data_IF_545583345757
#
_entry.id   IF_545583345757
#
_cell.length_a   1.000
_cell.length_b   1.000
_cell.length_c   1.000
_cell.angle_alpha   90.00
_cell.angle_beta   90.00
_cell.angle_gamma   90.00
#
_symmetry.space_group_name_H-M   'P 1'
#
loop_
_entity.id
_entity.type
_entity.pdbx_description
1 polymer ?
#
# COMPACT_ATOMS: atom_id res chain seq x y z
N UNK A 1 -7.39 -20.05 -20.79
CA UNK A 1 -7.02 -19.57 -21.79
C UNK A 1 -8.35 -20.37 -22.63
N UNK A 2 -8.76 -21.41 -22.86
CA UNK A 2 -10.13 -21.75 -23.71
C UNK A 2 -11.29 -21.53 -23.04
N UNK A 3 -11.08 -21.03 -21.72
CA UNK A 3 -12.32 -20.27 -21.07
C UNK A 3 -12.50 -19.06 -21.56
N UNK A 4 -11.80 -18.49 -21.75
CA UNK A 4 -11.61 -17.01 -21.82
C UNK A 4 -11.63 -17.06 -23.80
N UNK A 5 -11.06 -18.04 -24.52
CA UNK A 5 -11.38 -17.68 -25.95
C UNK A 5 -13.10 -18.54 -26.21
N UNK A 6 -13.62 -19.01 -25.93
CA UNK A 6 -14.85 -19.33 -25.59
C UNK A 6 -15.59 -18.41 -25.62
N UNK A 7 -15.75 -17.22 -25.48
CA UNK A 7 -16.17 -16.27 -25.84
C UNK A 7 -16.00 -14.90 -26.10
N UNK A 8 -15.21 -15.16 -27.52
CA UNK A 8 -14.60 -13.85 -28.04
C UNK A 8 -14.75 -12.72 -28.24
N UNK A 9 -13.86 -11.42 -27.91
CA UNK A 9 -14.55 -10.42 -27.87
C UNK A 9 -15.39 -9.67 -26.72
N UNK A 10 -15.52 -10.51 -26.13
CA UNK A 10 -16.18 -10.51 -24.54
C UNK A 10 -16.11 -9.75 -23.51
N UNK A 11 -16.66 -8.91 -22.38
CA UNK A 11 -15.92 -8.37 -21.19
C UNK A 11 -15.87 -10.12 -20.04
N UNK A 12 -14.97 -10.23 -19.50
CA UNK A 12 -14.61 -10.86 -18.65
C UNK A 12 -14.00 -10.09 -17.20
N UNK A 13 -14.12 -11.06 -16.27
CA UNK A 13 -13.09 -10.61 -15.09
C UNK A 13 -12.29 -12.17 -14.44
N UNK A 14 -11.15 -11.73 -13.79
CA UNK A 14 -10.23 -12.80 -13.68
C UNK A 14 -9.82 -12.49 -12.15
N UNK A 15 -10.10 -13.50 -11.18
CA UNK A 15 -9.70 -12.87 -9.67
C UNK A 15 -8.59 -13.91 -9.38
N UNK A 16 -7.90 -13.35 -9.17
CA UNK A 16 -6.16 -13.88 -8.47
C UNK A 16 -5.78 -13.73 -7.03
N UNK A 17 -5.03 -14.20 -6.17
CA UNK A 17 -5.08 -14.02 -4.95
C UNK A 17 -4.13 -12.75 -4.84
N UNK A 18 -3.02 -12.88 -5.84
CA UNK A 18 -2.17 -12.11 -5.03
C UNK A 18 -1.87 -11.09 -6.30
N UNK A 19 -1.09 -9.66 -5.99
CA UNK A 19 -0.73 -9.14 -6.99
C UNK A 19 0.33 -9.28 -8.31
N UNK A 20 1.09 -9.93 -7.51
CA UNK A 20 2.29 -10.83 -8.50
C UNK A 20 1.46 -11.99 -9.63
N UNK A 21 0.58 -12.59 -8.85
CA UNK A 21 -0.09 -13.62 -9.87
C UNK A 21 -1.15 -12.73 -10.98
N UNK A 22 -1.88 -11.36 -10.86
CA UNK A 22 -2.09 -10.57 -11.40
C UNK A 22 -1.94 -10.06 -12.51
N UNK A 23 0.22 -9.60 -12.26
CA UNK A 23 0.78 -9.36 -13.23
C UNK A 23 1.05 -10.37 -14.28
N UNK A 24 1.90 -11.54 -13.64
CA UNK A 24 1.99 -12.36 -14.59
C UNK A 24 1.00 -13.32 -15.67
N UNK A 25 -0.18 -12.89 -15.25
CA UNK A 25 -1.32 -13.62 -15.78
C UNK A 25 -1.95 -12.55 -16.74
N UNK A 26 -1.94 -11.47 -16.60
CA UNK A 26 -1.74 -10.29 -16.79
C UNK A 26 -0.91 -10.43 -18.85
N UNK A 27 0.16 -10.80 -18.22
CA UNK A 27 1.55 -11.23 -19.38
C UNK A 27 1.10 -12.01 -20.36
N UNK A 28 0.85 -13.61 -19.47
CA UNK A 28 0.27 -14.56 -20.10
C UNK A 28 -1.03 -13.97 -21.60
N UNK A 29 -1.99 -13.27 -20.48
CA UNK A 29 -3.25 -13.31 -21.75
C UNK A 29 -2.80 -12.17 -22.86
N UNK A 30 -1.93 -10.88 -22.95
CA UNK A 30 -1.47 -10.20 -23.76
C UNK A 30 -0.31 -10.90 -24.78
N UNK A 31 0.38 -11.99 -24.32
CA UNK A 31 1.09 -12.92 -24.97
C UNK A 31 0.16 -13.60 -25.76
N UNK A 32 -1.07 -14.24 -25.79
CA UNK A 32 -2.02 -14.66 -26.29
C UNK A 32 -3.14 -14.02 -26.86
N UNK A 33 -2.64 -12.48 -27.38
CA UNK A 33 -3.79 -11.57 -27.95
C UNK A 33 -4.98 -11.64 -27.15
N UNK A 34 -4.98 -11.48 -25.92
CA UNK A 34 -6.57 -11.02 -25.12
C UNK A 34 -6.08 -9.31 -24.73
N UNK A 35 -6.94 -9.09 -24.98
CA UNK A 35 -6.90 -7.38 -24.81
C UNK A 35 -7.57 -7.69 -23.04
N UNK A 36 -6.00 -7.43 -22.10
CA UNK A 36 -6.16 -7.53 -20.57
C UNK A 36 -5.84 -6.07 -20.54
N UNK A 37 -6.26 -6.10 -18.87
CA UNK A 37 -5.32 -5.07 -17.99
C UNK A 37 -5.79 -5.68 -16.66
N UNK A 38 -4.48 -5.13 -15.77
CA UNK A 38 -4.90 -5.55 -14.10
C UNK A 38 -5.38 -4.39 -13.02
N UNK A 39 -6.00 -4.88 -12.39
CA UNK A 39 -6.64 -4.28 -11.19
C UNK A 39 -6.25 -4.57 -9.96
N UNK A 40 -5.36 -4.02 -9.35
CA UNK A 40 -5.29 -3.82 -7.64
C UNK A 40 -4.91 -3.22 -6.88
N UNK A 41 -4.62 -3.30 -5.52
CA UNK A 41 -4.42 -2.00 -4.27
C UNK A 41 -3.08 -1.68 -4.74
N UNK A 42 -2.23 -2.22 -5.53
CA UNK A 42 -0.77 -1.73 -5.92
C UNK A 42 -0.54 -0.83 -6.46
N UNK A 43 -1.50 -0.57 -7.30
CA UNK A 43 -1.68 0.92 -8.28
C UNK A 43 -2.29 1.94 -8.01
N UNK A 44 -1.92 3.37 -8.44
CA UNK A 44 -1.86 4.14 -8.22
C UNK A 44 -3.54 4.86 -8.30
N UNK A 45 -4.30 5.65 -7.97
CA UNK A 45 -5.59 5.84 -7.45
C UNK A 45 -5.75 6.41 -9.45
N UNK A 46 -5.34 6.97 -10.24
CA UNK A 46 -5.30 7.64 -11.49
C UNK A 46 -5.29 6.31 -12.24
N UNK A 47 -4.32 5.51 -12.48
CA UNK A 47 -4.15 4.08 -12.92
C UNK A 47 -5.79 3.25 -12.74
N UNK A 48 -6.19 2.87 -11.77
CA UNK A 48 -7.22 2.44 -11.37
C UNK A 48 -8.44 2.96 -11.96
N UNK A 49 -8.80 4.51 -11.95
CA UNK A 49 -9.45 5.06 -12.36
C UNK A 49 -9.81 4.54 -14.10
N UNK A 50 -8.28 5.05 -15.01
CA UNK A 50 -7.99 4.68 -15.99
C UNK A 50 -8.75 3.66 -16.72
N UNK A 51 -7.81 1.98 -15.82
CA UNK A 51 -8.25 0.94 -16.02
C UNK A 51 -10.16 0.84 -16.36
N UNK A 52 -10.61 1.11 -14.89
CA UNK A 52 -11.60 1.00 -14.58
C UNK A 52 -13.15 1.58 -16.46
N UNK A 53 -12.49 2.63 -16.31
CA UNK A 53 -13.01 3.44 -17.61
C UNK A 53 -13.04 3.05 -18.58
N UNK A 54 -11.91 2.47 -19.04
CA UNK A 54 -11.50 1.50 -20.10
C UNK A 54 -12.36 -0.03 -20.36
N UNK A 55 -12.37 0.03 -19.58
CA UNK A 55 -13.04 -1.85 -19.12
C UNK A 55 -14.60 -1.82 -19.63
N UNK A 56 -15.17 -0.43 -18.83
CA UNK A 56 -16.35 0.09 -18.78
C UNK A 56 -16.98 0.30 -20.44
N UNK A 57 -16.07 0.64 -20.89
CA UNK A 57 -16.07 1.65 -22.34
C UNK A 57 -15.64 0.18 -22.87
N UNK A 58 -15.76 -1.23 -22.86
CA UNK A 58 -15.27 -2.18 -23.99
C UNK A 58 -14.18 -1.91 -24.58
N UNK A 59 -12.83 -0.90 -24.19
CA UNK A 59 -11.69 -1.21 -24.64
C UNK A 59 -10.82 -2.60 -24.19
N UNK A 60 -11.35 -2.26 -23.12
CA UNK A 60 -10.85 -3.98 -22.33
C UNK A 60 -11.45 -4.88 -21.81
N UNK A 61 -11.32 -6.17 -22.91
CA UNK A 61 -12.10 -7.37 -22.55
C UNK A 61 -11.94 -8.09 -21.39
N UNK A 62 -10.62 -7.99 -20.81
CA UNK A 62 -10.79 -9.11 -19.57
C UNK A 62 -9.59 -7.93 -18.31
N UNK A 63 -10.23 -8.25 -17.58
CA UNK A 63 -9.76 -7.72 -16.08
C UNK A 63 -9.34 -8.90 -15.27
N UNK A 64 -7.87 -8.68 -15.02
CA UNK A 64 -7.37 -9.85 -13.81
C UNK A 64 -6.99 -8.83 -12.70
N UNK A 65 -7.94 -9.38 -11.34
CA UNK A 65 -8.25 -8.49 -10.28
C UNK A 65 -7.44 -9.11 -9.14
N UNK A 66 -7.42 -8.66 -8.42
CA UNK A 66 -7.86 -9.18 -6.43
C UNK A 66 -8.96 -8.97 -6.12
N UNK A 67 -9.11 -9.38 -5.19
CA UNK A 67 -10.05 -8.92 -4.03
C UNK A 67 -10.47 -6.85 -4.01
N UNK A 68 -9.55 -6.62 -3.95
CA UNK A 68 -9.33 -5.06 -4.59
C UNK A 68 -10.97 -4.79 -5.62
N UNK A 69 -10.94 -5.60 -6.81
CA UNK A 69 -12.12 -5.15 -7.44
C UNK A 69 -13.44 -5.12 -6.73
N UNK A 70 -13.93 -5.55 -5.85
CA UNK A 70 -15.04 -5.81 -5.41
C UNK A 70 -16.00 -4.44 -5.35
N UNK A 71 -15.16 -3.25 -5.03
CA UNK A 71 -15.70 -1.87 -4.72
C UNK A 71 -16.21 -0.94 -6.48
N UNK A 72 -17.85 -1.35 -6.70
CA UNK A 72 -18.45 -0.26 -7.67
C UNK A 72 -18.36 -0.65 -8.97
N UNK A 73 -17.67 -1.75 -9.23
CA UNK A 73 -18.31 -1.55 -10.96
C UNK A 73 -19.58 -2.74 -11.19
N UNK A 74 -19.93 -2.05 -12.18
CA UNK A 74 -21.90 -2.24 -12.19
C UNK A 74 -21.61 -2.05 -14.45
N UNK A 75 -20.72 -3.19 -14.50
CA UNK A 75 -21.03 -3.49 -16.13
C UNK A 75 -22.12 -4.45 -16.39
N UNK A 76 -23.00 -4.45 -16.94
CA UNK A 76 -24.29 -5.54 -16.78
C UNK A 76 -23.72 -6.15 -17.92
N UNK A 77 -22.71 -6.26 -19.09
CA UNK A 77 -22.54 -7.14 -19.94
C UNK A 77 -21.61 -7.60 -19.83
N UNK A 78 -21.00 -8.41 -18.74
CA UNK A 78 -19.73 -9.39 -18.10
C UNK A 78 -20.39 -10.88 -18.19
N UNK A 79 -19.73 -11.46 -19.67
CA UNK A 79 -19.91 -12.67 -19.99
C UNK A 79 -19.11 -13.91 -19.20
N UNK A 80 -18.49 -13.51 -18.22
CA UNK A 80 -17.57 -14.77 -17.77
C UNK A 80 -16.68 -13.72 -16.75
N UNK A 81 -16.84 -14.34 -15.33
CA UNK A 81 -16.32 -14.37 -14.29
C UNK A 81 -15.06 -15.91 -13.58
N UNK A 82 -13.72 -15.82 -14.10
CA UNK A 82 -13.14 -17.00 -13.25
C UNK A 82 -12.44 -16.83 -12.31
N UNK A 83 -12.24 -17.83 -11.34
CA UNK A 83 -11.39 -17.68 -10.45
C UNK A 83 -10.19 -18.43 -10.48
N UNK A 84 -9.07 -18.08 -11.06
CA UNK A 84 -7.61 -18.53 -10.98
C UNK A 84 -7.89 -19.01 -9.84
N UNK A 85 -7.43 -17.96 -8.45
CA UNK A 85 -7.31 -18.77 -7.38
C UNK A 85 -8.75 -18.96 -6.17
N UNK A 86 -8.66 -19.86 -5.43
CA UNK A 86 -9.52 -20.10 -4.70
C UNK A 86 -9.83 -19.29 -3.81
N UNK A 87 -11.19 -18.14 -4.04
CA UNK A 87 -11.96 -17.17 -3.33
C UNK A 87 -11.97 -17.52 -1.73
N UNK A 88 -11.10 -16.59 -0.74
CA UNK A 88 -11.11 -16.42 0.44
C UNK A 88 -12.53 -17.03 1.43
N UNK A 89 -13.72 -16.65 1.04
CA UNK A 89 -15.22 -17.16 1.66
C UNK A 89 -16.12 -17.48 0.91
N UNK A 90 -16.66 -18.06 1.08
CA UNK A 90 -17.81 -18.72 0.22
C UNK A 90 -18.75 -16.83 -0.46
N UNK A 91 -18.92 -15.79 0.32
CA UNK A 91 -19.68 -14.89 0.16
C UNK A 91 -18.71 -13.96 -0.88
N UNK A 92 -17.59 -14.15 -0.65
CA UNK A 92 -16.47 -13.13 -1.57
C UNK A 92 -17.19 -14.31 -3.27
N UNK A 93 -16.73 -15.65 -2.91
CA UNK A 93 -16.97 -15.93 -4.40
C UNK A 93 -18.91 -15.81 -5.07
N UNK A 94 -20.03 -15.33 -4.11
CA UNK A 94 -21.09 -15.05 -4.85
C UNK A 94 -21.19 -13.45 -4.75
N UNK A 95 -20.44 -12.79 -4.12
CA UNK A 95 -20.67 -11.65 -4.59
C UNK A 95 -19.40 -11.39 -6.05
N UNK A 96 -18.57 -11.96 -6.39
CA UNK A 96 -17.99 -11.92 -7.35
C UNK A 96 -18.27 -12.98 -8.74
N UNK A 97 -18.95 -13.59 -8.37
CA UNK A 97 -19.80 -14.66 -9.69
C UNK A 97 -21.02 -13.76 -10.40
N UNK A 98 -21.69 -13.29 -9.16
CA UNK A 98 -22.89 -12.78 -9.46
C UNK A 98 -22.26 -11.12 -10.33
N UNK A 99 -21.54 -11.21 -10.45
CA UNK A 99 -21.14 -9.49 -11.83
C UNK A 99 -21.69 -10.12 -12.90
N UNK A 100 -21.19 -11.76 -13.51
CA UNK A 100 -21.63 -11.79 -14.67
C UNK A 100 -22.70 -11.51 -14.78
N UNK A 101 -23.52 -11.86 -16.17
CA UNK A 101 -24.60 -11.63 -16.50
C UNK A 101 -25.85 -11.01 -16.09
N UNK A 102 -25.71 -9.69 -15.92
CA UNK A 102 -26.66 -8.92 -15.15
C UNK A 102 -27.07 -8.21 -16.18
N UNK A 103 -27.07 -8.45 -17.61
CA UNK A 103 -28.21 -8.03 -18.50
C UNK A 103 -29.03 -9.56 -18.97
N UNK A 104 -29.20 -10.30 -18.34
CA UNK A 104 -29.78 -11.68 -18.21
C UNK A 104 -29.20 -12.29 -19.67
N UNK A 105 -28.16 -12.17 -20.68
CA UNK A 105 -27.84 -12.95 -21.40
C UNK A 105 -26.93 -14.56 -20.47
N UNK A 106 -26.77 -15.00 -21.78
CA UNK A 106 -25.68 -16.43 -21.18
C UNK A 106 -24.45 -15.64 -20.79
N UNK A 107 -23.96 -16.11 -19.56
CA UNK A 107 -23.06 -16.24 -18.73
C UNK A 107 -22.63 -17.35 -17.91
N UNK A 108 -20.89 -17.55 -17.76
CA UNK A 108 -20.06 -18.42 -16.90
C UNK A 108 -19.73 -17.77 -15.91
N UNK A 109 -19.93 -18.81 -14.68
CA UNK A 109 -18.64 -18.44 -13.38
C UNK A 109 -17.42 -20.00 -13.47
N UNK A 110 -16.17 -19.59 -13.60
CA UNK A 110 -15.46 -21.04 -13.70
C UNK A 110 -14.79 -20.80 -12.31
N UNK A 111 -13.99 -21.87 -11.45
CA UNK A 111 -13.31 -21.76 -10.71
C UNK A 111 -12.56 -22.57 -10.77
N UNK A 112 -11.26 -22.53 -10.56
CA UNK A 112 -10.31 -23.38 -11.23
C UNK A 112 -9.61 -23.78 -9.56
N UNK A 113 -9.52 -24.88 -9.61
CA UNK A 113 -8.79 -25.50 -8.36
C UNK A 113 -7.50 -25.74 -8.34
N UNK A 114 -6.54 -25.22 -7.42
CA UNK A 114 -5.22 -25.97 -7.17
C UNK A 114 -5.11 -26.69 -5.59
N UNK A 115 -4.37 -27.90 -5.45
CA UNK A 115 -4.48 -27.82 -3.77
C UNK A 115 -3.39 -27.17 -3.47
N UNK A 116 -2.60 -26.20 -3.86
CA UNK A 116 -2.01 -25.24 -3.78
C UNK A 116 -2.73 -24.11 -2.86
N UNK A 117 -3.55 -23.48 -3.88
CA UNK A 117 -4.33 -22.18 -3.20
C UNK A 117 -4.99 -22.56 -2.04
N UNK A 118 -5.05 -23.55 -1.29
CA UNK A 118 -5.45 -23.39 -0.11
C UNK A 118 -4.07 -23.16 1.25
N UNK A 119 -2.73 -23.32 0.47
CA UNK A 119 -2.08 -22.66 1.27
C UNK A 119 -1.78 -21.09 1.71
N UNK A 120 -2.59 -20.46 0.48
CA UNK A 120 -2.89 -19.12 0.70
C UNK A 120 -3.74 -18.34 1.27
N UNK A 121 -4.82 -19.58 1.51
CA UNK A 121 -6.09 -19.33 2.28
C UNK A 121 -5.82 -19.49 4.06
N UNK A 122 -4.92 -20.55 3.82
CA UNK A 122 -4.21 -21.22 5.41
C UNK A 122 -3.33 -19.86 5.97
N UNK A 123 -2.88 -19.06 5.26
CA UNK A 123 -2.07 -17.99 5.08
C UNK A 123 -2.85 -17.46 5.68
N UNK A 124 -3.84 -16.42 4.96
CA UNK A 124 -4.38 -15.33 5.19
C UNK A 124 -5.18 -15.83 6.75
N UNK A 125 -6.40 -16.68 7.09
CA UNK A 125 -6.46 -17.22 8.05
C UNK A 125 -6.17 -17.29 9.32
N UNK A 126 -4.40 -17.83 9.20
CA UNK A 126 -3.17 -17.50 10.30
C UNK A 126 -3.18 -16.17 10.40
N UNK A 127 -3.49 -15.28 9.80
CA UNK A 127 -2.76 -13.84 9.74
C UNK A 127 -3.98 -13.06 10.41
N UNK A 128 -5.09 -13.97 10.06
CA UNK A 128 -6.25 -12.85 10.81
C UNK A 128 -7.01 -13.32 12.12
N UNK A 129 -5.76 -14.60 12.71
CA UNK A 129 -6.29 -15.02 13.53
C UNK A 129 -5.02 -15.38 14.29
N UNK A 130 -4.07 -14.43 14.96
CA UNK A 130 -3.24 -13.98 15.68
C UNK A 130 -3.52 -15.29 17.74
N UNK A 131 -2.87 -15.82 17.31
CA UNK A 131 -2.71 -17.05 18.49
C UNK A 131 -2.59 -15.92 19.67
N UNK A 132 -3.26 -16.07 21.43
CA UNK A 132 -3.31 -15.57 22.62
C UNK A 132 -1.84 -15.29 22.55
N UNK A 133 -1.13 -16.47 22.37
CA UNK A 133 0.30 -15.91 23.42
C UNK A 133 1.48 -15.37 22.17
N UNK A 134 1.00 -14.89 20.82
CA UNK A 134 1.83 -14.10 20.14
C UNK A 134 1.12 -12.71 20.48
N UNK A 135 -0.09 -12.37 20.76
CA UNK A 135 -0.51 -11.25 21.33
C UNK A 135 -0.33 -10.55 22.48
N UNK A 136 0.02 -11.39 23.43
CA UNK A 136 0.78 -11.26 24.35
C UNK A 136 2.27 -11.35 24.78
N UNK A 137 2.69 -11.46 23.61
CA UNK A 137 4.46 -11.29 23.29
C UNK A 137 4.69 -9.96 22.95
N UNK A 138 3.93 -9.41 21.48
CA UNK A 138 3.81 -8.47 21.25
C UNK A 138 3.22 -7.35 22.09
N UNK A 139 2.57 -7.45 22.66
CA UNK A 139 2.06 -6.65 24.36
C UNK A 139 3.65 -6.17 24.95
N UNK A 140 4.19 -7.46 25.36
CA UNK A 140 5.51 -6.88 26.11
C UNK A 140 6.67 -6.35 25.48
N UNK A 141 6.64 -6.93 24.16
CA UNK A 141 7.22 -6.13 23.13
C UNK A 141 7.05 -4.51 23.36
N UNK A 142 5.90 -4.07 22.79
CA UNK A 142 5.21 -2.88 23.15
C UNK A 142 5.92 -2.24 24.47
N UNK A 143 5.39 -3.08 25.23
CA UNK A 143 5.74 -2.01 27.11
C UNK A 143 7.61 -1.63 26.86
N UNK A 144 8.13 -2.83 26.62
CA UNK A 144 9.88 -2.63 26.49
C UNK A 144 10.41 -1.77 25.05
N UNK A 145 9.52 -1.26 24.46
CA UNK A 145 10.66 -0.69 23.17
C UNK A 145 10.78 0.52 23.69
N UNK A 146 12.19 0.81 23.51
CA UNK A 146 13.01 1.87 23.82
C UNK A 146 12.12 3.21 23.08
N UNK A 147 11.70 4.37 24.36
CA UNK A 147 11.12 5.13 23.85
C UNK A 147 12.09 6.32 23.47
N UNK A 148 12.23 7.25 22.52
CA UNK A 148 13.13 8.07 22.18
C UNK A 148 13.15 9.09 23.35
N UNK A 149 14.39 9.48 23.69
CA UNK A 149 15.13 10.20 24.95
C UNK A 149 14.56 12.29 24.30
N UNK A 150 13.11 12.49 25.30
CA UNK A 150 12.89 13.55 24.60
C UNK A 150 11.41 13.32 24.45
N UNK A 151 10.63 12.35 24.03
CA UNK A 151 9.31 12.24 23.67
C UNK A 151 8.40 12.09 25.12
N UNK A 152 7.64 13.23 25.58
CA UNK A 152 6.81 13.17 27.10
C UNK A 152 5.61 12.60 26.53
N UNK A 153 4.81 12.11 25.45
CA UNK A 153 4.17 11.30 25.16
C UNK A 153 3.75 10.18 25.43
N UNK A 154 5.01 9.07 25.82
CA UNK A 154 5.01 7.50 25.56
C UNK A 154 4.90 7.05 24.43
N UNK A 155 4.93 8.08 23.54
CA UNK A 155 4.61 6.96 22.21
C UNK A 155 5.83 6.46 21.41
N UNK A 156 5.23 5.30 20.40
CA UNK A 156 6.02 4.47 20.19
C UNK A 156 5.96 4.79 18.76
N UNK A 157 7.08 4.72 17.87
CA UNK A 157 6.88 4.52 16.62
C UNK A 157 7.76 3.76 15.66
N UNK A 158 7.09 2.81 14.98
CA UNK A 158 7.46 1.35 15.08
C UNK A 158 6.93 0.54 14.00
N UNK A 159 7.72 0.21 13.22
CA UNK A 159 6.99 -0.54 11.55
C UNK A 159 6.52 -1.81 11.97
N UNK A 160 5.43 -2.70 11.10
CA UNK A 160 5.23 -4.18 11.85
C UNK A 160 6.60 -4.65 11.30
N UNK A 161 6.77 -4.43 10.24
CA UNK A 161 8.41 -5.14 10.20
C UNK A 161 9.39 -5.21 11.46
N UNK A 162 9.33 -4.38 11.83
CA UNK A 162 10.55 -4.21 12.91
C UNK A 162 10.31 -4.94 14.25
N UNK A 163 8.99 -4.47 14.63
CA UNK A 163 7.95 -5.45 15.78
C UNK A 163 7.97 -6.83 15.09
N UNK A 164 7.61 -7.24 13.84
CA UNK A 164 7.71 -8.66 13.83
C UNK A 164 9.36 -9.36 14.29
N UNK A 165 10.14 -8.54 13.87
CA UNK A 165 11.57 -9.12 14.33
C UNK A 165 11.85 -9.24 16.10
N UNK A 166 10.75 -8.47 16.69
CA UNK A 166 11.02 -8.26 18.06
C UNK A 166 10.31 -9.48 18.88
N UNK A 167 10.15 -10.53 18.12
CA UNK A 167 9.01 -11.75 18.19
C UNK A 167 9.72 -12.82 18.23
N UNK A 168 9.42 -14.18 18.92
CA UNK A 168 10.25 -15.30 18.83
C UNK A 168 9.93 -16.01 18.01
N UNK A 169 9.02 -15.77 17.39
CA UNK A 169 8.56 -16.74 16.04
C UNK A 169 8.91 -15.91 14.65
N UNK A 170 9.10 -16.32 13.86
CA UNK A 170 8.59 -15.80 12.51
C UNK A 170 7.43 -15.68 11.95
N UNK A 171 6.66 -14.63 12.16
CA UNK A 171 5.42 -14.57 12.52
C UNK A 171 4.75 -13.23 11.01
N UNK A 172 4.30 -13.76 9.86
CA UNK A 172 3.89 -12.80 9.07
C UNK A 172 3.52 -11.55 9.47
N UNK A 173 3.49 -10.02 9.22
CA UNK A 173 3.19 -8.85 9.52
C UNK A 173 2.07 -8.70 9.53
N UNK A 174 1.14 -9.41 8.61
CA UNK A 174 -0.67 -8.82 8.75
C UNK A 174 -0.84 -9.70 9.96
N UNK A 175 0.05 -10.48 10.67
CA UNK A 175 -0.42 -11.21 11.67
C UNK A 175 -0.51 -10.29 13.20
N UNK A 176 0.43 -8.97 13.37
CA UNK A 176 0.80 -8.07 13.79
C UNK A 176 -0.01 -7.09 13.50
N UNK A 177 -0.30 -6.69 12.53
CA UNK A 177 -1.53 -5.51 12.26
C UNK A 177 -2.35 -5.88 12.58
N UNK A 178 -2.90 -7.19 12.81
CA UNK A 178 -4.30 -7.84 13.43
C UNK A 178 -3.94 -7.64 15.12
N UNK A 179 -3.31 -8.04 16.21
CA UNK A 179 -2.60 -8.24 16.93
C UNK A 179 -3.15 -6.91 17.65
N UNK A 180 -1.95 -6.02 16.81
CA UNK A 180 -2.45 -4.40 17.41
C UNK A 180 -3.85 -3.77 16.98
N UNK A 181 -4.41 -4.99 16.52
CA UNK A 181 -5.72 -3.83 16.10
C UNK A 181 -7.00 -4.53 17.27
N UNK A 182 -6.58 -5.87 17.76
CA UNK A 182 -7.12 -6.24 18.97
C UNK A 182 -6.68 -5.93 20.44
N UNK A 183 -5.37 -5.50 20.25
CA UNK A 183 -5.02 -4.56 21.39
C UNK A 183 -5.59 -3.27 21.62
N UNK A 184 -5.98 -2.84 20.67
CA UNK A 184 -6.43 -1.38 20.44
C UNK A 184 -8.00 -1.21 20.56
N UNK A 185 -8.75 -1.92 19.94
CA UNK A 185 -10.18 -2.70 20.66
C UNK A 185 -10.05 -2.94 22.12
N UNK A 186 -9.27 -3.51 22.55
CA UNK A 186 -9.24 -3.73 24.57
C UNK A 186 -8.48 -2.63 24.71
N UNK A 187 -8.63 -1.87 24.32
CA UNK A 187 -7.76 -0.83 25.11
C UNK A 187 -6.76 -0.22 25.81
N UNK A 188 -5.65 -1.76 25.40
CA UNK A 188 -4.20 -1.56 25.93
C UNK A 188 -3.30 -0.40 25.12
N UNK A 189 -3.52 -0.52 24.04
CA UNK A 189 -2.97 0.64 22.82
C UNK A 189 -4.20 1.53 22.31
N UNK A 190 -3.76 2.89 21.95
CA UNK A 190 -4.18 3.92 21.72
C UNK A 190 -3.40 3.98 20.14
N UNK A 191 -3.57 4.15 18.99
CA UNK A 191 -2.75 4.70 17.84
C UNK A 191 -2.78 6.09 17.49
N UNK A 192 -2.49 6.58 17.56
CA UNK A 192 -2.44 8.05 17.47
C UNK A 192 -2.61 8.78 16.31
N UNK A 193 -3.84 9.46 16.00
CA UNK A 193 -4.26 10.19 15.25
C UNK A 193 -4.00 11.22 14.54
N UNK A 194 -2.44 11.17 14.50
CA UNK A 194 -1.51 12.64 14.36
C UNK A 194 -1.32 12.28 12.84
N UNK A 195 -1.83 13.16 12.30
CA UNK A 195 -2.16 13.65 10.72
C UNK A 195 -0.42 12.44 9.91
N UNK A 196 -1.64 11.17 9.40
CA UNK A 196 -1.36 10.49 8.38
C UNK A 196 -0.51 11.79 7.22
N UNK A 197 0.69 10.92 7.04
CA UNK A 197 1.30 12.22 6.01
C UNK A 197 2.30 13.26 6.54
N UNK A 198 2.52 13.48 7.68
CA UNK A 198 3.45 13.94 8.46
C UNK A 198 4.99 13.44 8.23
N UNK A 199 6.00 14.02 8.03
CA UNK A 199 7.64 13.75 8.19
C UNK A 199 8.31 14.28 9.19
N UNK A 200 9.10 13.57 10.07
CA UNK A 200 9.69 14.65 11.37
C UNK A 200 11.45 14.83 10.23
N UNK A 201 11.40 16.34 10.65
CA UNK A 201 11.98 16.89 9.57
C UNK A 201 13.02 17.87 10.89
N UNK A 202 14.46 17.55 11.06
CA UNK A 202 15.47 18.65 12.12
C UNK A 202 16.69 18.56 11.10
N UNK A 203 16.71 19.92 10.99
CA UNK A 203 18.58 20.17 10.44
C UNK A 203 19.27 20.00 11.49
N UNK A 204 20.86 19.84 11.58
CA UNK A 204 21.56 19.42 12.65
C UNK A 204 22.44 19.60 12.39
N UNK A 205 23.16 20.11 11.04
CA UNK A 205 24.27 20.85 10.42
C UNK A 205 23.68 22.55 10.13
N UNK A 206 24.86 23.28 10.05
CA UNK A 206 25.36 24.62 9.80
C UNK A 206 24.05 24.98 8.39
N UNK A 207 23.71 26.10 7.72
CA UNK A 207 23.75 26.32 6.74
C UNK A 207 24.73 26.40 5.52
N UNK A 208 25.54 26.91 6.23
CA UNK A 208 26.95 26.57 5.34
C UNK A 208 27.23 25.30 4.82
N UNK A 209 27.10 24.41 5.51
CA UNK A 209 27.86 23.29 5.25
C UNK A 209 26.69 22.45 4.49
N UNK A 210 25.62 23.01 4.71
CA UNK A 210 24.27 22.03 3.82
C UNK A 210 24.08 22.92 2.15
N UNK A 211 24.29 24.23 2.45
CA UNK A 211 24.82 24.43 0.63
C UNK A 211 25.55 24.31 0.39
N UNK A 212 27.02 24.03 1.11
CA UNK A 212 28.28 23.18 0.56
C UNK A 212 28.19 21.83 -0.02
N UNK A 213 27.19 21.23 0.55
CA UNK A 213 26.74 19.66 0.14
C UNK A 213 25.91 19.35 -1.38
N UNK A 214 24.83 20.29 -1.03
CA UNK A 214 24.80 20.76 -2.76
C UNK A 214 25.70 21.20 -3.33
N UNK A 215 25.59 20.41 -4.80
CA UNK A 215 26.38 20.42 -5.85
C UNK A 215 26.39 21.94 -6.30
N UNK A 216 27.02 22.50 -6.74
CA UNK A 216 27.07 23.86 -7.83
C UNK A 216 26.57 23.75 -8.77
N UNK A 217 25.80 22.58 -9.62
CA UNK A 217 24.26 22.36 -10.58
C UNK A 217 23.14 22.74 -10.04
N UNK A 218 23.32 22.43 -9.02
CA UNK A 218 22.11 22.06 -7.76
C UNK A 218 21.38 23.13 -7.73
N UNK A 219 21.03 24.23 -8.54
CA UNK A 219 20.55 25.20 -8.11
C UNK A 219 19.25 25.63 -7.51
N UNK A 220 17.89 24.82 -8.28
CA UNK A 220 16.87 24.18 -7.88
C UNK A 220 16.66 23.66 -6.40
N UNK A 221 17.77 23.20 -5.82
CA UNK A 221 17.28 22.72 -4.82
C UNK A 221 18.19 23.71 -3.65
N UNK A 222 19.00 24.81 -3.75
CA UNK A 222 19.75 25.56 -3.06
C UNK A 222 18.54 26.36 -2.92
N UNK A 223 17.77 27.01 -4.04
CA UNK A 223 16.37 27.72 -3.92
C UNK A 223 15.59 27.23 -3.22
N UNK A 224 15.43 25.85 -2.78
CA UNK A 224 14.80 25.11 -2.14
C UNK A 224 14.98 25.38 -0.77
N UNK A 225 16.42 25.39 -0.20
CA UNK A 225 16.48 25.04 1.05
C UNK A 225 16.69 26.31 1.52
N UNK A 226 16.80 27.34 0.57
CA UNK A 226 16.72 28.81 1.01
C UNK A 226 15.49 29.12 1.76
N UNK A 227 14.69 29.23 0.83
CA UNK A 227 12.82 28.91 1.02
C UNK A 227 12.85 28.60 2.16
N UNK A 228 12.94 26.85 1.93
CA UNK A 228 12.76 26.19 3.36
C UNK A 228 13.59 26.89 4.91
N UNK A 229 14.78 27.02 4.65
CA UNK A 229 14.85 28.17 6.11
C UNK A 229 14.53 29.18 6.30
N UNK A 230 14.54 30.25 5.42
CA UNK A 230 13.73 31.69 5.60
C UNK A 230 11.98 31.70 6.66
N UNK A 231 11.47 30.34 5.72
CA UNK A 231 10.51 30.40 6.24
C UNK A 231 9.91 29.90 7.71
N UNK A 232 11.04 28.39 7.90
CA UNK A 232 10.37 27.27 8.50
C UNK A 232 11.87 27.39 9.95
N UNK A 233 12.84 28.22 9.95
CA UNK A 233 14.01 28.04 10.42
C UNK A 233 14.56 27.39 12.09
N UNK A 234 13.23 28.19 12.63
CA UNK A 234 13.70 28.15 13.79
C UNK A 234 12.69 26.25 14.39
N UNK A 235 11.82 26.46 13.48
CA UNK A 235 11.07 25.00 13.59
C UNK A 235 12.09 23.66 12.93
N UNK A 236 12.71 23.83 12.27
CA UNK A 236 13.95 22.77 11.25
C UNK A 236 14.99 22.71 12.56
N UNK A 237 15.18 23.73 13.89
CA UNK A 237 16.35 23.56 13.99
C UNK A 237 15.91 22.82 15.39
N UNK A 238 14.46 22.92 15.71
CA UNK A 238 14.20 22.52 17.15
C UNK A 238 13.36 20.71 16.76
N UNK A 239 12.91 20.30 15.67
CA UNK A 239 13.06 19.21 15.19
C UNK A 239 11.13 19.28 14.84
N UNK A 240 11.15 19.08 13.72
CA UNK A 240 9.67 19.75 13.76
C UNK A 240 8.75 18.30 12.48
N UNK A 241 7.20 17.85 13.15
CA UNK A 241 6.38 17.43 12.18
C UNK A 241 5.67 18.03 11.06
N UNK A 242 6.13 17.59 9.94
CA UNK A 242 5.55 18.48 8.69
C UNK A 242 4.85 17.80 7.96
N UNK A 243 3.82 17.89 7.39
CA UNK A 243 3.42 17.55 6.21
C UNK A 243 4.18 17.83 4.57
N UNK A 244 4.66 17.02 4.16
CA UNK A 244 6.02 17.41 2.84
C UNK A 244 5.07 17.71 1.85
N UNK A 245 3.57 17.10 1.58
CA UNK A 245 2.80 17.84 0.41
C UNK A 245 2.67 19.40 0.40
N UNK A 246 2.12 19.83 1.44
CA UNK A 246 1.84 20.97 2.02
C UNK A 246 3.20 22.02 1.88
N UNK A 247 4.21 21.66 2.36
CA UNK A 247 5.62 22.46 2.48
C UNK A 247 5.71 22.54 1.31
N UNK A 248 5.81 21.34 0.12
CA UNK A 248 6.28 21.35 -0.97
C UNK A 248 5.10 23.03 -1.93
N UNK A 249 4.17 22.57 -1.38
CA UNK A 249 2.97 23.40 -2.42
C UNK A 249 3.78 25.14 -1.84
N UNK A 250 3.76 25.04 -0.62
CA UNK A 250 4.39 26.64 -0.11
C UNK A 250 5.63 27.09 -0.67
N UNK A 251 6.72 26.23 -0.38
CA UNK A 251 8.24 26.07 -1.10
C UNK A 251 7.99 26.38 -2.61
N UNK A 252 6.90 26.15 -3.14
CA UNK A 252 6.73 26.16 -4.75
C UNK A 252 7.93 25.15 -5.51
N UNK A 253 7.97 23.85 -5.08
CA UNK A 253 8.77 22.60 -5.43
C UNK A 253 8.03 21.29 -5.49
N UNK A 254 8.31 20.16 -5.69
CA UNK A 254 7.48 19.00 -6.42
C UNK A 254 8.02 18.02 -4.61
N UNK A 255 7.01 17.83 -4.34
CA UNK A 255 7.31 16.84 -3.67
C UNK A 255 8.59 16.04 -3.50
N UNK A 256 8.93 15.34 -4.15
CA UNK A 256 9.18 14.20 -4.41
C UNK A 256 10.88 14.79 -4.68
N UNK A 257 11.19 15.76 -5.04
CA UNK A 257 12.44 16.98 -4.99
C UNK A 257 12.51 17.14 -3.81
N UNK A 258 11.23 17.49 -2.45
CA UNK A 258 11.85 17.98 -1.46
C UNK A 258 12.21 16.50 -0.50
N UNK A 259 11.95 15.54 -0.47
CA UNK A 259 11.41 14.24 -0.50
C UNK A 259 13.42 13.77 -0.39
N UNK A 260 13.58 13.76 -2.09
CA UNK A 260 15.16 13.32 -2.45
C UNK A 260 16.22 14.18 -1.58
N UNK A 261 15.55 15.54 -1.53
CA UNK A 261 16.78 16.56 -0.71
C UNK A 261 17.27 16.19 0.39
N UNK A 262 15.77 16.09 1.04
CA UNK A 262 15.83 15.17 2.64
C UNK A 262 16.61 14.10 2.63
N UNK A 263 16.39 13.30 2.33
CA UNK A 263 17.02 11.75 2.39
C UNK A 263 18.47 12.02 2.37
N UNK A 264 18.89 12.76 1.09
CA UNK A 264 20.20 13.00 0.34
C UNK A 264 21.23 14.11 1.86
N UNK A 265 20.28 14.63 2.34
CA UNK A 265 20.85 15.49 3.97
C UNK A 265 21.11 14.67 4.99
N UNK A 266 20.20 13.53 4.90
CA UNK A 266 20.02 12.60 6.25
C UNK A 266 21.33 11.57 6.17
N UNK A 267 21.00 11.24 4.83
CA UNK A 267 22.73 10.44 4.39
C UNK A 267 24.05 11.07 4.75
N UNK A 268 23.87 12.15 4.80
CA UNK A 268 24.94 12.94 4.47
C UNK A 268 25.25 13.07 6.21
N UNK A 269 24.22 13.21 7.14
CA UNK A 269 24.32 13.26 8.75
C UNK A 269 24.11 14.61 8.96
N UNK A 270 23.27 15.68 7.80
CA UNK A 270 23.07 17.04 8.14
C UNK A 270 22.01 17.33 8.14
N UNK A 271 21.05 16.64 8.48
CA UNK A 271 19.76 16.81 8.80
C UNK A 271 19.40 14.96 9.62
N UNK A 272 18.49 15.03 10.60
CA UNK A 272 17.14 14.19 10.75
C UNK A 272 16.19 13.84 10.01
N UNK A 273 15.70 12.95 9.09
CA UNK A 273 14.74 12.86 8.65
C UNK A 273 13.78 11.44 8.48
N UNK A 274 12.62 11.50 8.89
CA UNK A 274 11.67 10.40 9.27
C UNK A 274 10.79 10.67 8.25
N UNK A 275 10.43 9.40 7.24
CA UNK A 275 9.67 9.81 6.15
C UNK A 275 8.44 9.59 7.16
N UNK A 276 7.16 10.21 6.55
CA UNK A 276 5.56 9.79 6.76
C UNK A 276 5.56 8.32 7.29
N UNK A 277 4.47 7.94 8.47
CA UNK A 277 4.34 6.68 8.05
C UNK A 277 3.22 6.32 7.35
N UNK A 278 3.49 5.08 6.60
CA UNK A 278 2.62 4.54 5.27
C UNK A 278 1.76 3.68 5.65
#
# INVERSE_FOLDING_TARGET
MEAVSSVPGKSGIIYVGTRARADELLSLLLENNIEASVYHAGMDGEERRWVQENFMAGKFKVIVATNAFGLGIDKRDIRFVIHYDMPGTIEAYYQEAGRAGRDGKPSFCLLLYSPRDKYLQEFFIKGDNPPPEMILELYEALKNYPISSGDISGTILVTHAELARLLSDDVPEMAIGTALKILEREGYIERSRERIGQAFVKIVADQEKIFGSLGSRAKKGKETMERFFSRYGEELRNGWQVNLEEIAEILDTKKDTLVRLLKKLSEENLAEYQPPFK
#
